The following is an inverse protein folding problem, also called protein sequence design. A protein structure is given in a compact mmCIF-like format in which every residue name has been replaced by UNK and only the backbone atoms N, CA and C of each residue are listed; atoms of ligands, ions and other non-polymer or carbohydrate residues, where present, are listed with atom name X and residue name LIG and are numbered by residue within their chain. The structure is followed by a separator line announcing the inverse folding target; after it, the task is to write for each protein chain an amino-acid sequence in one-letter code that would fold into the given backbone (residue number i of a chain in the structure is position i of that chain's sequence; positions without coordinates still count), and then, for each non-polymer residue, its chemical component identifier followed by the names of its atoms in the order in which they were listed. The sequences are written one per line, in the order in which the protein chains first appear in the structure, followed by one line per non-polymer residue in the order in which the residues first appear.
data_IF_534949006189
#
_entry.id   IF_534949006189
#
_cell.length_a   1.000
_cell.length_b   1.000
_cell.length_c   1.000
_cell.angle_alpha   90.00
_cell.angle_beta   90.00
_cell.angle_gamma   90.00
#
_symmetry.space_group_name_H-M   'P 1'
#
loop_
_entity.id
_entity.type
_entity.pdbx_description
1 polymer ?
#
# COMPACT_ATOMS: atom_id res chain seq x y z
N UNK A 1 81.60 -26.41 61.53
CA UNK A 1 82.65 -24.92 60.98
C UNK A 1 81.51 -24.61 59.33
N UNK A 2 80.98 -24.12 59.14
CA UNK A 2 81.37 -22.84 57.99
C UNK A 2 81.59 -22.61 56.76
N UNK A 3 80.77 -22.07 56.18
CA UNK A 3 81.19 -21.38 54.61
C UNK A 3 80.38 -22.31 53.79
N UNK A 4 80.45 -21.95 52.57
CA UNK A 4 79.40 -20.47 52.34
C UNK A 4 79.31 -20.72 50.58
N UNK A 5 78.14 -19.65 50.22
CA UNK A 5 78.08 -19.76 48.64
C UNK A 5 79.55 -19.29 47.67
N UNK A 6 79.60 -20.08 46.82
CA UNK A 6 79.09 -18.99 45.23
C UNK A 6 79.70 -19.30 44.06
N UNK A 7 78.84 -19.39 43.29
CA UNK A 7 79.23 -19.24 41.47
C UNK A 7 80.33 -19.61 40.68
N UNK A 8 79.99 -20.30 39.74
CA UNK A 8 80.11 -19.93 38.11
C UNK A 8 79.15 -20.85 37.10
N UNK A 9 78.25 -19.85 36.55
CA UNK A 9 78.33 -19.66 35.33
C UNK A 9 78.39 -20.76 34.02
N UNK A 10 77.30 -21.04 33.15
CA UNK A 10 77.37 -21.33 32.11
C UNK A 10 76.21 -21.75 31.61
N UNK A 11 76.17 -21.31 30.24
CA UNK A 11 74.59 -20.64 29.69
C UNK A 11 74.05 -21.59 28.70
N UNK A 12 72.74 -22.18 28.31
CA UNK A 12 72.40 -22.37 27.23
C UNK A 12 70.54 -21.59 27.21
N UNK A 13 70.80 -20.69 26.62
CA UNK A 13 68.58 -20.07 26.14
C UNK A 13 68.37 -21.73 25.44
N UNK A 14 66.95 -21.95 26.02
CA UNK A 14 65.87 -22.47 24.70
C UNK A 14 64.46 -21.90 25.47
N UNK A 15 64.62 -20.74 25.05
CA UNK A 15 62.86 -20.14 25.06
C UNK A 15 62.23 -21.02 24.42
N UNK A 16 61.01 -21.71 24.96
CA UNK A 16 59.81 -22.53 24.26
C UNK A 16 58.74 -21.08 24.84
N UNK A 17 58.27 -20.54 23.85
CA UNK A 17 56.97 -19.61 23.48
C UNK A 17 56.21 -20.98 23.80
N UNK A 18 55.33 -20.84 25.19
CA UNK A 18 53.83 -20.51 24.85
C UNK A 18 52.70 -19.17 23.94
N UNK A 19 52.65 -19.88 23.09
CA UNK A 19 51.82 -19.34 21.78
C UNK A 19 50.40 -19.44 22.40
N UNK A 20 50.17 -18.28 23.48
CA UNK A 20 49.19 -17.38 23.70
C UNK A 20 48.74 -16.61 22.35
N UNK A 21 48.18 -17.74 21.20
CA UNK A 21 46.99 -17.02 19.96
C UNK A 21 46.28 -15.65 20.78
N UNK A 22 46.42 -15.21 20.85
CA UNK A 22 45.67 -14.39 21.36
C UNK A 22 44.60 -14.37 19.51
N UNK A 23 43.84 -14.62 19.74
CA UNK A 23 42.19 -15.02 18.61
C UNK A 23 42.48 -13.52 18.68
N UNK A 24 42.47 -12.69 17.56
CA UNK A 24 42.38 -11.29 16.65
C UNK A 24 40.75 -10.95 17.32
N UNK A 25 40.49 -10.12 17.80
CA UNK A 25 39.06 -9.73 18.06
C UNK A 25 38.44 -10.20 16.35
N UNK A 26 37.82 -10.90 16.11
CA UNK A 26 37.24 -11.05 14.78
C UNK A 26 36.63 -9.49 14.61
N UNK A 27 36.80 -8.87 14.00
CA UNK A 27 36.36 -7.98 13.39
C UNK A 27 34.90 -8.32 12.94
N UNK A 28 33.87 -7.84 13.54
CA UNK A 28 32.39 -8.27 13.32
C UNK A 28 32.47 -7.52 11.88
N UNK A 29 32.49 -8.37 10.95
CA UNK A 29 32.32 -8.25 9.36
C UNK A 29 30.69 -7.15 9.46
N UNK A 30 30.92 -6.08 8.73
CA UNK A 30 29.94 -4.88 9.39
C UNK A 30 29.60 -4.13 7.55
N UNK A 31 28.77 -3.75 7.36
CA UNK A 31 28.25 -3.42 5.93
C UNK A 31 27.60 -1.70 5.98
N UNK A 32 27.97 -1.04 5.08
CA UNK A 32 27.23 0.47 4.57
C UNK A 32 26.01 0.14 3.78
N UNK A 33 25.18 0.93 4.48
CA UNK A 33 24.03 1.43 3.55
C UNK A 33 24.39 3.15 3.51
N UNK A 34 24.43 3.07 1.57
CA UNK A 34 23.68 4.14 1.46
C UNK A 34 22.41 4.50 0.36
N UNK A 35 21.66 5.27 1.17
CA UNK A 35 20.43 5.92 1.01
C UNK A 35 20.22 6.93 -0.40
N UNK A 36 20.20 6.61 -1.63
CA UNK A 36 19.69 8.05 -2.40
C UNK A 36 18.64 8.11 -2.59
N UNK A 37 18.13 9.66 -2.39
CA UNK A 37 17.10 9.99 -2.50
C UNK A 37 17.09 11.47 -3.76
N UNK A 38 16.30 11.42 -4.19
CA UNK A 38 15.96 12.54 -5.24
C UNK A 38 14.21 12.52 -5.65
N UNK A 39 13.85 13.73 -6.18
CA UNK A 39 12.65 14.18 -6.83
C UNK A 39 12.31 13.03 -7.80
N UNK A 40 10.69 13.10 -7.95
CA UNK A 40 10.25 12.47 -9.10
C UNK A 40 10.11 10.85 -8.46
N UNK A 41 8.78 9.95 -9.40
CA UNK A 41 8.52 9.26 -9.27
C UNK A 41 8.97 8.23 -10.55
N UNK A 42 9.85 6.66 -10.18
CA UNK A 42 10.02 5.72 -10.78
C UNK A 42 11.61 5.84 -11.25
N UNK A 43 12.11 5.35 -12.60
CA UNK A 43 13.59 4.86 -12.18
C UNK A 43 14.87 6.38 -13.30
N UNK A 44 14.04 7.44 -13.48
CA UNK A 44 14.67 8.31 -14.33
C UNK A 44 14.97 8.97 -12.91
N UNK A 45 16.57 9.62 -12.61
CA UNK A 45 17.09 10.30 -11.61
C UNK A 45 16.27 11.69 -11.76
N UNK A 46 15.63 12.36 -10.65
CA UNK A 46 15.05 13.34 -10.78
C UNK A 46 16.30 14.69 -9.32
N UNK A 47 15.94 15.66 -9.50
CA UNK A 47 16.92 16.64 -8.63
C UNK A 47 17.56 15.86 -7.66
N UNK A 48 18.26 15.73 -6.65
CA UNK A 48 18.57 15.48 -5.58
C UNK A 48 18.49 16.48 -4.38
N UNK A 49 17.87 15.12 -3.17
CA UNK A 49 17.20 16.14 -2.38
C UNK A 49 17.97 16.52 -0.73
N UNK A 50 18.67 17.14 -0.17
CA UNK A 50 19.18 17.16 0.36
C UNK A 50 18.19 17.58 1.80
N UNK A 51 19.14 17.35 2.91
CA UNK A 51 18.00 17.22 4.45
C UNK A 51 17.05 16.30 4.95
N UNK A 52 17.11 14.91 3.89
CA UNK A 52 15.68 14.41 4.22
C UNK A 52 16.57 13.14 5.43
N UNK A 53 16.01 12.97 6.34
CA UNK A 53 16.09 11.69 7.28
C UNK A 53 15.72 10.51 7.51
N UNK A 54 16.31 9.44 7.23
CA UNK A 54 15.86 8.39 7.99
C UNK A 54 16.43 7.79 8.78
N UNK A 55 15.35 6.84 9.17
CA UNK A 55 15.68 6.19 10.45
C UNK A 55 15.84 4.99 10.08
N UNK A 56 16.77 4.22 10.28
CA UNK A 56 17.48 2.74 10.26
C UNK A 56 17.39 2.11 11.48
N UNK A 57 16.46 0.52 11.58
CA UNK A 57 16.71 0.00 12.65
C UNK A 57 16.82 -1.07 12.15
N UNK A 58 18.03 -2.16 13.20
CA UNK A 58 17.98 -3.64 12.92
C UNK A 58 16.88 -4.36 13.35
N UNK A 59 16.23 -5.07 12.57
CA UNK A 59 15.36 -6.24 13.32
C UNK A 59 15.96 -7.83 13.73
N UNK A 60 16.31 -7.49 15.45
CA UNK A 60 16.71 -8.70 15.49
C UNK A 60 16.44 -9.65 15.68
N UNK A 61 14.79 -10.17 15.34
CA UNK A 61 14.91 -11.62 15.33
C UNK A 61 14.47 -12.09 14.46
N UNK A 62 14.79 -11.23 13.11
CA UNK A 62 14.76 -11.67 11.75
C UNK A 62 16.19 -12.21 10.89
N UNK A 63 16.17 -13.17 10.68
CA UNK A 63 17.25 -14.31 9.75
C UNK A 63 17.14 -14.08 8.62
N UNK A 64 16.35 -13.27 7.37
CA UNK A 64 16.52 -13.04 6.67
C UNK A 64 17.96 -12.43 6.04
N UNK A 65 18.24 -13.15 5.14
CA UNK A 65 19.66 -13.32 4.26
C UNK A 65 19.34 -12.01 2.70
N UNK A 66 17.93 -12.47 2.18
CA UNK A 66 18.30 -12.25 0.70
C UNK A 66 16.86 -11.46 0.59
N UNK A 67 16.75 -10.64 -0.55
CA UNK A 67 15.60 -9.84 -1.07
C UNK A 67 14.38 -10.73 -1.38
N UNK A 68 14.70 -11.87 -1.58
CA UNK A 68 13.50 -12.91 -2.06
C UNK A 68 12.94 -13.24 -0.38
N UNK A 69 13.51 -13.36 0.54
CA UNK A 69 13.29 -13.51 1.68
C UNK A 69 12.66 -12.64 2.58
N UNK A 70 13.27 -11.39 2.21
CA UNK A 70 12.76 -10.09 2.43
C UNK A 70 11.15 -9.91 2.23
N UNK A 71 11.09 -10.37 0.94
CA UNK A 71 9.85 -9.88 -0.08
C UNK A 71 8.28 -10.66 0.86
N UNK A 72 9.51 -12.27 1.04
CA UNK A 72 8.46 -12.87 1.74
C UNK A 72 7.78 -12.48 2.80
N UNK A 73 8.80 -12.30 4.03
CA UNK A 73 8.48 -11.58 4.88
C UNK A 73 7.57 -10.73 5.19
N UNK A 74 7.72 -9.63 4.01
CA UNK A 74 6.75 -8.38 4.43
C UNK A 74 5.29 -8.78 3.53
N UNK A 75 5.23 -9.46 2.83
CA UNK A 75 3.95 -10.41 2.47
C UNK A 75 3.46 -11.44 3.49
N UNK A 76 4.32 -11.87 4.28
CA UNK A 76 3.40 -12.78 4.85
C UNK A 76 2.89 -11.72 6.02
N UNK A 77 3.77 -10.86 6.67
CA UNK A 77 3.67 -9.69 8.01
C UNK A 77 3.66 -8.47 7.34
N UNK A 78 2.78 -7.71 6.62
CA UNK A 78 2.84 -6.30 6.54
C UNK A 78 3.36 -5.44 7.49
N UNK A 79 2.96 -5.81 8.92
CA UNK A 79 3.14 -5.33 10.28
C UNK A 79 4.54 -4.58 10.26
N UNK A 80 5.69 -5.58 9.23
CA UNK A 80 6.57 -5.59 9.96
C UNK A 80 7.29 -4.09 9.19
N UNK A 81 6.71 -3.44 8.80
CA UNK A 81 7.01 -1.85 7.63
C UNK A 81 6.46 -1.10 8.75
N UNK A 82 5.43 -1.13 9.79
CA UNK A 82 4.94 -0.01 10.21
C UNK A 82 5.39 0.27 11.44
N UNK A 83 5.32 1.52 12.60
CA UNK A 83 6.24 1.77 13.89
C UNK A 83 5.85 0.79 14.83
N UNK A 84 4.60 0.10 14.46
CA UNK A 84 4.19 -1.16 15.61
C UNK A 84 4.29 -2.19 15.65
N UNK A 85 5.30 -2.57 14.42
CA UNK A 85 5.79 -3.93 14.11
C UNK A 85 6.41 -4.38 15.53
N UNK A 86 5.72 -5.50 15.66
CA UNK A 86 5.95 -6.82 16.55
C UNK A 86 7.60 -7.09 16.71
N UNK A 87 8.37 -7.19 15.59
CA UNK A 87 10.11 -7.49 16.00
C UNK A 87 10.71 -6.57 16.77
N UNK A 88 11.39 -6.99 17.70
CA UNK A 88 12.92 -6.23 18.40
C UNK A 88 13.57 -5.57 17.46
N UNK A 89 13.07 -4.37 17.48
CA UNK A 89 14.08 -2.80 16.84
C UNK A 89 15.17 -2.79 17.54
N UNK A 90 16.62 -2.86 17.22
CA UNK A 90 17.74 -2.53 17.45
C UNK A 90 17.85 -0.35 17.33
N UNK A 91 19.08 0.11 18.28
CA UNK A 91 18.80 1.21 18.36
C UNK A 91 18.65 1.87 16.91
N UNK A 92 17.97 3.30 17.14
CA UNK A 92 17.60 4.21 16.03
C UNK A 92 19.17 5.25 15.21
N UNK A 93 19.21 4.33 14.25
CA UNK A 93 20.16 5.18 13.25
C UNK A 93 19.90 6.04 12.77
N UNK A 94 19.96 7.60 12.67
CA UNK A 94 19.70 8.66 11.81
C UNK A 94 20.65 8.50 10.74
N UNK A 95 20.26 8.59 9.46
CA UNK A 95 21.21 9.71 8.46
C UNK A 95 20.67 10.41 7.63
N UNK A 96 21.53 11.11 7.44
CA UNK A 96 20.38 12.41 6.41
C UNK A 96 20.99 12.93 5.21
N UNK A 97 20.56 13.13 4.18
CA UNK A 97 21.11 13.21 3.06
C UNK A 97 21.88 14.44 2.62
N UNK A 98 23.08 14.27 2.45
CA UNK A 98 23.65 15.55 1.43
C UNK A 98 23.40 16.81 0.34
N UNK A 99 23.64 17.01 0.00
CA UNK A 99 23.76 18.12 -1.21
C UNK A 99 23.52 16.99 -2.53
N UNK A 100 24.47 16.10 -2.42
CA UNK A 100 24.44 14.99 -3.75
C UNK A 100 23.03 14.18 -3.37
N UNK A 101 21.93 14.34 -2.23
CA UNK A 101 20.99 13.38 -2.05
C UNK A 101 21.41 12.33 -1.35
N UNK A 102 22.70 12.08 -1.07
CA UNK A 102 23.16 10.98 -0.35
C UNK A 102 23.01 10.77 0.99
N UNK A 103 22.56 9.95 1.61
CA UNK A 103 22.87 9.71 3.27
C UNK A 103 23.14 7.86 3.54
N UNK A 104 24.48 8.18 3.99
CA UNK A 104 25.55 6.79 3.83
C UNK A 104 25.73 6.45 5.74
N UNK A 105 25.12 5.67 5.89
CA UNK A 105 25.64 4.92 7.47
C UNK A 105 26.73 4.48 7.92
N UNK A 106 27.08 4.84 9.14
CA UNK A 106 28.26 4.32 9.75
C UNK A 106 28.48 2.74 9.08
N UNK A 107 29.72 1.84 9.74
CA UNK A 107 29.54 0.70 9.99
C UNK A 107 28.66 0.07 10.40
N UNK A 108 27.40 -0.88 9.93
CA UNK A 108 26.62 -1.73 10.05
C UNK A 108 26.79 -2.97 10.64
N UNK A 109 26.30 -3.18 11.99
CA UNK A 109 26.28 -5.21 11.88
C UNK A 109 26.02 -6.25 10.77
N UNK A 110 25.75 -6.85 10.31
CA UNK A 110 24.77 -7.85 9.50
C UNK A 110 23.63 -7.81 9.94
N UNK A 111 22.69 -7.97 8.90
CA UNK A 111 21.34 -8.30 9.76
C UNK A 111 20.13 -7.67 8.43
N UNK A 112 19.03 -7.64 9.01
CA UNK A 112 18.05 -6.86 7.89
C UNK A 112 17.51 -5.55 8.87
N UNK A 113 17.41 -4.26 7.95
CA UNK A 113 16.99 -3.27 8.64
C UNK A 113 15.87 -2.37 7.81
N UNK A 114 14.88 -2.82 9.02
CA UNK A 114 13.19 -1.08 8.70
C UNK A 114 14.30 -0.22 8.52
N UNK A 115 13.61 0.79 7.11
CA UNK A 115 13.96 2.26 6.56
C UNK A 115 12.87 2.89 6.73
N UNK A 116 13.02 4.05 7.30
CA UNK A 116 12.17 4.87 7.10
C UNK A 116 12.76 6.21 7.18
N UNK A 117 11.72 6.88 5.77
CA UNK A 117 12.07 8.69 5.66
C UNK A 117 11.35 9.07 6.50
N UNK A 118 11.55 10.01 7.49
CA UNK A 118 11.14 10.90 8.62
C UNK A 118 10.22 12.16 7.66
N UNK A 119 9.28 12.14 8.38
CA UNK A 119 8.44 13.72 7.37
C UNK A 119 9.40 15.01 7.42
N UNK A 120 9.57 15.15 6.10
CA UNK A 120 10.41 16.48 5.79
C UNK A 120 9.89 17.46 5.47
N UNK A 121 8.66 17.32 5.33
CA UNK A 121 8.20 18.57 4.67
C UNK A 121 7.13 19.13 5.89
N UNK A 122 6.72 20.42 5.52
CA UNK A 122 5.85 21.51 6.30
C UNK A 122 4.88 22.06 5.12
N UNK A 123 3.57 21.97 5.97
CA UNK A 123 2.77 22.75 5.27
C UNK A 123 2.07 21.48 3.94
N UNK A 124 1.09 22.06 2.91
CA UNK A 124 0.14 21.66 1.86
C UNK A 124 1.06 21.32 0.35
N UNK A 125 2.07 20.38 0.55
CA UNK A 125 2.78 20.21 -0.67
C UNK A 125 2.74 19.11 -0.96
N UNK A 126 2.57 18.67 -2.10
CA UNK A 126 2.22 17.65 -2.81
C UNK A 126 3.34 16.31 -3.43
N UNK A 127 4.42 16.08 -2.24
CA UNK A 127 5.51 15.03 -2.57
C UNK A 127 5.00 14.22 -0.96
N UNK A 128 5.08 12.66 -1.17
CA UNK A 128 5.12 12.77 0.08
C UNK A 128 6.71 11.61 0.06
N UNK A 129 7.08 11.32 2.00
CA UNK A 129 8.03 10.53 1.56
C UNK A 129 8.10 9.53 1.59
N UNK A 130 9.40 8.07 1.12
CA UNK A 130 9.40 6.81 1.05
C UNK A 130 8.46 6.31 2.07
N UNK A 131 7.84 4.93 1.21
CA UNK A 131 7.27 4.13 1.67
C UNK A 131 8.20 3.33 2.44
N UNK A 132 8.37 3.04 4.04
CA UNK A 132 9.00 2.31 4.70
C UNK A 132 9.39 0.87 3.72
N UNK A 133 10.58 0.44 3.89
CA UNK A 133 11.42 -1.29 3.22
C UNK A 133 12.46 -1.50 4.09
N UNK A 134 12.18 -2.72 3.60
CA UNK A 134 13.51 -3.48 4.38
C UNK A 134 14.22 -3.87 3.82
N UNK A 135 15.67 -3.52 4.18
CA UNK A 135 17.13 -3.58 3.36
C UNK A 135 18.11 -5.18 4.34
N UNK A 136 18.58 -6.00 3.45
CA UNK A 136 18.92 -7.08 3.77
C UNK A 136 20.50 -6.47 4.00
N UNK A 137 21.20 -6.99 4.74
CA UNK A 137 23.03 -6.67 5.01
C UNK A 137 23.97 -7.53 5.26
N UNK A 138 24.73 -7.99 4.69
CA UNK A 138 25.32 -7.34 3.29
C UNK A 138 24.34 -7.85 2.58
N UNK A 139 24.53 -7.19 1.19
CA UNK A 139 23.40 -7.53 -0.26
C UNK A 139 23.48 -9.05 -0.73
N UNK A 140 22.68 -9.61 -1.06
CA UNK A 140 22.67 -11.10 -1.60
C UNK A 140 23.98 -11.60 -2.40
N UNK A 141 24.54 -10.78 -3.41
CA UNK A 141 26.20 -11.06 -3.94
C UNK A 141 27.11 -10.67 -2.78
N UNK A 142 26.77 -10.77 -1.59
CA UNK A 142 28.33 -10.65 -0.27
C UNK A 142 28.34 -9.07 -0.66
N UNK A 143 28.22 -8.03 -1.01
CA UNK A 143 28.66 -7.04 -1.62
C UNK A 143 28.42 -5.82 0.14
N UNK A 144 29.26 -5.29 0.57
CA UNK A 144 29.32 -4.96 1.71
C UNK A 144 29.15 -3.42 1.79
N UNK A 145 29.16 -2.55 0.92
CA UNK A 145 29.14 -1.67 0.53
C UNK A 145 27.65 -1.80 -0.37
N UNK A 146 25.92 -1.46 0.30
CA UNK A 146 25.11 -1.64 0.03
C UNK A 146 24.62 -0.57 -0.72
N UNK A 147 24.17 0.11 -1.99
CA UNK A 147 23.14 1.25 -1.56
C UNK A 147 21.71 1.01 -2.92
N UNK A 148 21.05 2.09 -2.28
CA UNK A 148 19.37 1.67 -2.30
C UNK A 148 19.15 3.30 -3.19
N UNK A 149 18.40 3.23 -4.08
CA UNK A 149 17.52 4.53 -5.04
C UNK A 149 16.07 4.25 -4.26
N UNK A 150 15.87 5.81 -3.28
CA UNK A 150 14.50 5.48 -2.65
C UNK A 150 13.46 6.34 -3.23
N UNK A 151 12.10 5.65 -3.41
CA UNK A 151 11.35 6.17 -4.16
C UNK A 151 10.41 7.08 -3.04
N UNK A 152 9.84 8.00 -3.53
CA UNK A 152 8.20 8.67 -2.84
C UNK A 152 7.48 7.41 -2.41
N UNK A 153 6.74 7.38 -1.59
CA UNK A 153 5.20 6.87 -1.72
C UNK A 153 4.78 7.32 -3.17
N UNK A 154 3.92 6.45 -3.82
CA UNK A 154 2.92 6.04 -5.46
C UNK A 154 1.91 6.29 -4.54
N UNK A 155 1.56 7.97 -5.00
CA UNK A 155 -0.06 8.11 -4.56
C UNK A 155 -1.10 7.04 -5.55
N UNK A 156 -1.71 6.78 -4.86
CA UNK A 156 -2.75 5.86 -5.80
C UNK A 156 -3.87 6.05 -6.07
N UNK A 157 -5.04 5.77 -6.55
CA UNK A 157 -6.39 5.40 -6.23
C UNK A 157 -7.09 3.98 -6.87
N UNK A 158 -7.61 3.54 -6.39
CA UNK A 158 -8.31 2.46 -6.82
C UNK A 158 -9.88 2.86 -7.30
N UNK A 159 -10.57 2.48 -8.40
CA UNK A 159 -11.84 2.28 -8.33
C UNK A 159 -12.82 0.96 -8.94
N UNK A 160 -13.90 0.68 -8.32
CA UNK A 160 -14.38 -0.81 -8.74
C UNK A 160 -15.94 -0.51 -8.82
N UNK A 161 -16.55 -0.84 -9.90
CA UNK A 161 -17.75 -1.15 -10.82
C UNK A 161 -18.17 -2.57 -9.42
N UNK A 162 -19.44 -2.21 -8.77
CA UNK A 162 -19.86 -4.05 -8.38
C UNK A 162 -19.90 -4.64 -9.28
N UNK A 163 -20.93 -4.33 -10.32
CA UNK A 163 -20.63 -5.54 -11.30
C UNK A 163 -20.63 -4.95 -12.99
N UNK A 164 -20.10 -5.80 -13.66
CA UNK A 164 -20.01 -5.27 -14.92
C UNK A 164 -21.00 -5.47 -15.98
N UNK A 165 -22.08 -6.08 -15.23
CA UNK A 165 -23.30 -6.43 -16.44
C UNK A 165 -24.47 -5.69 -15.64
N UNK A 166 -25.68 -4.38 -15.70
CA UNK A 166 -26.16 -4.06 -14.92
C UNK A 166 -27.57 -3.84 -15.65
N UNK A 167 -28.53 -4.24 -14.89
CA UNK A 167 -30.10 -4.15 -15.22
C UNK A 167 -30.72 -2.86 -15.01
N UNK A 168 -31.69 -2.49 -15.69
CA UNK A 168 -32.82 -1.45 -15.16
C UNK A 168 -33.20 -1.66 -13.71
N UNK A 169 -33.36 -0.37 -12.75
CA UNK A 169 -33.25 -0.55 -11.50
C UNK A 169 -32.60 -1.62 -10.60
N UNK A 170 -31.55 -1.90 -11.15
CA UNK A 170 -30.44 -3.04 -10.27
C UNK A 170 -29.78 -1.53 -9.10
N UNK A 171 -29.87 -2.11 -7.94
CA UNK A 171 -28.28 -1.20 -7.00
C UNK A 171 -27.09 -1.36 -7.55
N UNK A 172 -26.90 0.05 -8.30
CA UNK A 172 -25.35 0.01 -8.43
C UNK A 172 -24.61 0.50 -7.38
N UNK A 173 -23.56 -0.27 -7.26
CA UNK A 173 -22.17 0.44 -6.11
C UNK A 173 -20.80 0.35 -6.79
N UNK A 174 -20.26 1.80 -6.93
CA UNK A 174 -19.14 2.50 -6.80
C UNK A 174 -18.70 2.53 -5.87
N UNK A 175 -17.26 1.73 -5.48
CA UNK A 175 -16.28 1.97 -4.56
C UNK A 175 -14.66 2.82 -4.90
N UNK A 176 -14.48 3.52 -4.35
CA UNK A 176 -12.92 4.13 -4.51
C UNK A 176 -12.20 3.47 -3.52
N UNK A 177 -11.42 3.55 -2.99
CA UNK A 177 -10.05 3.90 -2.33
C UNK A 177 -9.06 4.19 -3.18
N UNK A 178 -8.45 5.46 -1.68
CA UNK A 178 -7.13 6.32 -2.08
C UNK A 178 -6.47 6.02 -0.97
N UNK A 179 -4.63 6.16 -1.49
CA UNK A 179 -4.01 5.78 -0.70
C UNK A 179 -3.59 7.11 0.23
N UNK A 180 -3.06 6.99 1.47
CA UNK A 180 -2.93 8.60 1.90
C UNK A 180 -1.26 8.77 2.28
N UNK A 181 -0.75 10.05 2.21
CA UNK A 181 0.46 10.50 1.95
C UNK A 181 0.62 10.73 3.78
N UNK A 182 1.88 10.40 3.65
CA UNK A 182 2.40 10.80 5.12
C UNK A 182 2.40 12.00 5.61
N UNK A 183 2.05 11.95 7.15
CA UNK A 183 1.81 13.41 7.66
C UNK A 183 2.89 14.22 7.41
N UNK A 184 2.48 15.85 7.54
CA UNK A 184 3.97 16.95 7.82
C UNK A 184 4.47 16.95 9.19
N UNK A 185 5.75 17.24 9.00
CA UNK A 185 7.08 17.21 9.75
C UNK A 185 5.97 17.72 11.51
N UNK A 186 4.74 18.52 11.35
CA UNK A 186 3.75 18.61 12.39
C UNK A 186 3.02 17.49 12.57
N UNK A 187 3.02 16.37 11.91
CA UNK A 187 1.88 15.34 11.94
C UNK A 187 0.46 15.76 11.52
N UNK A 188 0.31 16.68 10.47
CA UNK A 188 -0.55 16.85 9.63
C UNK A 188 -0.88 16.90 8.24
N UNK A 189 -2.09 16.65 7.53
CA UNK A 189 -2.45 16.94 6.38
C UNK A 189 -3.69 17.96 5.97
N UNK A 190 -3.31 18.80 4.87
CA UNK A 190 -3.72 19.45 4.89
C UNK A 190 -4.81 19.34 3.53
N UNK A 191 -4.64 18.55 2.89
CA UNK A 191 -6.02 18.43 1.91
C UNK A 191 -5.98 16.70 1.51
N UNK A 192 -7.48 16.01 1.58
CA UNK A 192 -7.61 15.19 1.01
C UNK A 192 -8.88 15.19 0.52
N UNK A 193 -9.03 14.48 -0.46
CA UNK A 193 -10.21 14.38 -1.38
C UNK A 193 -10.17 13.13 -2.85
N UNK A 194 -11.59 12.44 -2.24
CA UNK A 194 -11.55 11.40 -3.39
C UNK A 194 -12.70 12.08 -4.20
N UNK A 195 -12.70 11.85 -5.81
CA UNK A 195 -13.51 12.58 -6.79
C UNK A 195 -14.27 11.86 -7.58
N UNK A 196 -15.12 11.47 -8.23
CA UNK A 196 -15.56 10.50 -9.04
C UNK A 196 -16.78 11.08 -9.81
N UNK A 197 -16.55 10.84 -11.31
CA UNK A 197 -17.74 11.55 -12.04
C UNK A 197 -19.10 10.75 -11.91
N UNK A 198 -20.75 11.20 -11.91
CA UNK A 198 -21.57 10.79 -11.77
C UNK A 198 -21.95 10.12 -13.42
N UNK A 199 -21.80 9.09 -13.97
CA UNK A 199 -22.57 8.65 -15.25
C UNK A 199 -24.12 8.72 -14.79
N UNK A 200 -23.83 9.82 -16.77
CA UNK A 200 -25.55 10.00 -17.11
C UNK A 200 -26.75 9.14 -16.98
N UNK A 201 -26.15 7.61 -16.61
CA UNK A 201 -27.10 6.60 -16.77
C UNK A 201 -27.34 6.14 -15.40
N UNK A 202 -26.91 6.56 -14.81
CA UNK A 202 -26.93 6.37 -13.37
C UNK A 202 -28.00 7.87 -12.71
N UNK A 203 -28.95 7.59 -11.66
CA UNK A 203 -30.10 8.17 -11.45
C UNK A 203 -29.92 8.17 -9.33
N UNK A 204 -30.27 9.29 -9.05
CA UNK A 204 -30.22 9.06 -7.28
C UNK A 204 -29.03 8.87 -6.52
N UNK A 205 -27.76 9.29 -7.20
CA UNK A 205 -26.73 8.85 -6.53
C UNK A 205 -26.76 8.62 -4.71
N UNK A 206 -26.90 8.32 -3.99
CA UNK A 206 -27.52 7.96 -2.82
C UNK A 206 -25.93 7.89 -1.88
N UNK A 207 -26.15 8.22 -0.40
CA UNK A 207 -25.02 8.70 0.51
C UNK A 207 -23.83 8.05 0.59
N UNK A 208 -22.89 8.95 0.46
CA UNK A 208 -21.73 7.83 0.34
C UNK A 208 -21.17 7.49 1.29
N UNK A 209 -21.19 5.86 1.95
CA UNK A 209 -20.49 5.58 3.27
C UNK A 209 -18.76 5.54 3.12
N UNK A 210 -18.12 6.12 3.78
CA UNK A 210 -16.94 6.92 4.24
C UNK A 210 -16.08 6.47 5.05
N UNK A 211 -14.90 5.40 5.05
CA UNK A 211 -14.25 5.18 6.33
C UNK A 211 -12.62 5.28 5.77
N UNK A 212 -12.20 4.87 6.61
CA UNK A 212 -10.66 5.11 6.73
C UNK A 212 -10.39 3.37 7.18
N UNK A 213 -9.01 2.87 6.30
CA UNK A 213 -8.74 1.41 6.99
C UNK A 213 -7.26 1.42 7.16
N UNK A 214 -6.46 0.52 8.25
CA UNK A 214 -5.48 0.25 7.92
C UNK A 214 -5.03 -1.21 9.10
N UNK A 215 -3.93 -1.45 9.48
CA UNK A 215 -4.06 -2.68 9.78
C UNK A 215 -4.35 -3.03 11.07
N UNK A 216 -4.73 -1.59 11.73
CA UNK A 216 -5.73 -1.55 13.11
C UNK A 216 -7.48 -1.79 13.35
N UNK A 217 -7.63 -1.54 11.43
CA UNK A 217 -8.79 -1.48 11.85
C UNK A 217 -9.45 -0.80 10.74
N UNK A 218 -10.80 -0.90 11.44
CA UNK A 218 -11.54 0.31 10.32
C UNK A 218 -12.14 1.13 11.39
N UNK A 219 -12.44 2.68 10.14
CA UNK A 219 -12.58 3.53 11.24
C UNK A 219 -13.55 4.23 10.53
N UNK A 220 -14.99 4.47 10.40
CA UNK A 220 -16.01 4.58 9.89
C UNK A 220 -16.41 6.37 9.89
N UNK A 221 -16.01 7.27 8.87
CA UNK A 221 -16.11 8.65 9.17
C UNK A 221 -17.64 9.46 9.13
N UNK A 222 -17.72 10.64 9.38
CA UNK A 222 -19.48 11.09 9.78
C UNK A 222 -19.42 12.28 8.47
N UNK A 223 -20.24 12.32 7.97
CA UNK A 223 -21.12 13.44 7.02
C UNK A 223 -20.58 14.73 7.84
N UNK A 224 -20.51 15.81 7.59
CA UNK A 224 -20.30 17.16 7.86
C UNK A 224 -19.72 17.36 9.21
N UNK A 225 -18.89 16.07 9.68
CA UNK A 225 -17.93 16.01 10.80
C UNK A 225 -16.67 16.18 10.74
N UNK A 226 -16.66 14.71 9.63
CA UNK A 226 -15.81 14.41 8.92
C UNK A 226 -15.44 14.77 7.38
N UNK A 227 -16.17 14.60 7.42
CA UNK A 227 -16.08 14.76 5.41
C UNK A 227 -17.57 15.48 4.69
N UNK A 228 -17.60 16.34 3.63
CA UNK A 228 -18.50 17.09 3.03
C UNK A 228 -18.42 16.54 1.83
N UNK A 229 -19.53 15.93 1.59
CA UNK A 229 -20.31 15.08 0.20
C UNK A 229 -20.77 16.82 -0.85
N UNK A 230 -20.71 16.22 -1.80
CA UNK A 230 -21.22 16.58 -2.58
C UNK A 230 -21.76 16.22 -4.50
N UNK A 231 -23.11 16.54 -4.02
CA UNK A 231 -24.23 15.24 -5.22
C UNK A 231 -23.47 15.79 -6.29
N UNK A 232 -23.35 16.79 -7.13
CA UNK A 232 -23.33 17.04 -8.62
C UNK A 232 -21.83 16.28 -9.47
N UNK A 233 -20.81 16.65 -8.33
CA UNK A 233 -19.55 15.85 -9.33
C UNK A 233 -19.00 14.32 -8.03
N UNK A 234 -19.76 13.67 -7.25
CA UNK A 234 -19.38 12.90 -5.87
C UNK A 234 -17.88 13.30 -5.48
N UNK A 235 -17.96 14.42 -5.06
CA UNK A 235 -16.81 15.08 -4.14
C UNK A 235 -17.14 14.00 -2.63
N UNK A 236 -16.04 13.80 -2.46
CA UNK A 236 -15.93 13.71 -0.75
C UNK A 236 -14.52 14.38 -0.23
N UNK A 237 -14.66 15.57 0.25
CA UNK A 237 -13.41 16.54 0.93
C UNK A 237 -13.34 15.91 2.61
N UNK A 238 -12.34 15.79 2.88
CA UNK A 238 -12.01 16.19 4.53
C UNK A 238 -12.23 17.15 4.88
N UNK A 239 -12.37 17.38 6.01
CA UNK A 239 -12.84 18.47 6.69
C UNK A 239 -11.62 18.59 7.72
N UNK A 240 -11.18 19.77 8.64
CA UNK A 240 -10.05 19.48 9.25
C UNK A 240 -10.15 18.68 10.06
N UNK A 241 -10.88 18.52 10.87
CA UNK A 241 -11.30 16.87 11.91
C UNK A 241 -11.13 16.09 11.30
N UNK A 242 -11.68 16.04 10.03
CA UNK A 242 -11.13 14.44 9.12
C UNK A 242 -9.53 14.46 8.81
N UNK A 243 -9.45 15.49 8.28
CA UNK A 243 -7.58 15.31 8.29
C UNK A 243 -7.24 15.25 9.52
N UNK A 244 -7.57 16.07 10.39
CA UNK A 244 -6.61 15.19 12.05
C UNK A 244 -7.18 13.89 12.50
N UNK A 245 -7.84 13.34 12.04
CA UNK A 245 -8.67 12.19 12.37
C UNK A 245 -7.23 11.14 11.55
N UNK A 246 -7.25 11.40 9.75
CA UNK A 246 -6.58 10.67 8.85
C UNK A 246 -4.94 10.69 9.56
N UNK A 247 -4.85 11.68 9.89
CA UNK A 247 -3.05 12.05 10.26
C UNK A 247 -2.86 11.01 11.16
N UNK A 248 -4.03 10.94 12.17
CA UNK A 248 -3.52 10.16 13.49
C UNK A 248 -3.12 8.73 13.26
N UNK A 249 -4.58 8.20 12.41
CA UNK A 249 -4.88 6.81 11.89
C UNK A 249 -3.54 6.77 11.00
N UNK A 250 -3.43 7.14 10.02
CA UNK A 250 -1.53 6.82 8.70
C UNK A 250 -0.49 7.52 9.56
N UNK A 251 -0.13 8.08 10.77
CA UNK A 251 1.19 8.04 11.47
C UNK A 251 1.19 6.44 12.35
N UNK A 252 2.47 6.48 11.74
CA UNK A 252 2.70 4.48 11.48
C UNK A 252 2.07 3.47 10.55
N UNK A 253 1.39 4.10 10.17
CA UNK A 253 0.51 3.01 9.44
C UNK A 253 0.34 3.17 7.64
N UNK A 254 2.11 3.08 6.85
CA UNK A 254 2.12 3.41 5.43
C UNK A 254 0.75 3.09 4.72
N UNK A 255 0.56 1.79 4.82
CA UNK A 255 -0.64 0.99 4.67
C UNK A 255 -2.15 1.61 4.53
N UNK A 256 -2.30 2.76 5.05
CA UNK A 256 -3.85 3.43 5.55
C UNK A 256 -4.07 4.06 3.85
N UNK A 257 -5.53 3.39 3.93
CA UNK A 257 -6.54 4.21 2.82
C UNK A 257 -8.08 4.71 3.39
N UNK A 258 -8.45 5.88 2.56
CA UNK A 258 -9.67 5.93 2.79
C UNK A 258 -10.47 5.76 1.27
N UNK A 259 -11.57 4.60 2.01
CA UNK A 259 -12.73 4.20 1.21
C UNK A 259 -13.80 5.13 1.23
N UNK A 260 -14.39 4.67 -0.02
CA UNK A 260 -15.91 5.49 -0.28
C UNK A 260 -17.07 4.79 -1.55
N UNK A 261 -18.26 4.50 -0.95
CA UNK A 261 -18.49 3.71 -1.48
C UNK A 261 -19.99 4.43 -1.93
N UNK A 262 -20.42 4.90 -2.92
CA UNK A 262 -21.53 5.23 -3.36
C UNK A 262 -21.96 4.34 -3.92
N UNK A 263 -23.91 4.42 -4.04
CA UNK A 263 -24.93 3.79 -4.43
C UNK A 263 -25.83 4.73 -5.47
N UNK A 264 -26.33 3.59 -6.40
CA UNK A 264 -27.30 4.91 -7.30
C UNK A 264 -28.14 3.31 -7.67
N UNK A 265 -28.95 4.08 -8.46
CA UNK A 265 -29.79 2.91 -9.65
C UNK A 265 -29.43 3.22 -11.12
N UNK A 266 -29.76 2.18 -12.40
CA UNK A 266 -29.30 2.39 -13.65
C UNK A 266 -30.43 3.07 -13.96
N UNK A 267 -30.87 4.04 -14.69
CA UNK A 267 -31.98 5.08 -15.69
C UNK A 267 -32.58 3.91 -16.20
N UNK A 268 -33.91 3.09 -16.14
CA UNK A 268 -34.83 2.42 -17.08
C UNK A 268 -34.62 2.63 -19.09
N UNK A 269 -34.49 3.80 -19.10
CA UNK A 269 -34.47 4.56 -20.09
C UNK A 269 -32.97 4.53 -21.13
N UNK A 270 -32.03 3.81 -19.98
CA UNK A 270 -30.82 3.82 -20.64
C UNK A 270 -30.76 2.27 -21.74
N UNK A 271 -30.13 2.56 -22.96
CA UNK A 271 -30.56 1.17 -24.08
C UNK A 271 -29.22 0.56 -23.76
N UNK A 272 -29.72 -0.70 -23.98
CA UNK A 272 -29.33 -1.76 -24.34
C UNK A 272 -27.45 -2.00 -25.13
N UNK A 273 -26.25 -2.30 -24.34
CA UNK A 273 -25.02 -2.07 -24.56
C UNK A 273 -24.15 -0.91 -24.20
N UNK A 274 -25.30 0.48 -23.85
CA UNK A 274 -24.76 1.59 -22.99
C UNK A 274 -23.09 0.84 -22.19
N UNK A 275 -22.09 1.50 -22.54
CA UNK A 275 -21.29 1.79 -21.68
C UNK A 275 -21.15 2.90 -20.46
N UNK A 276 -21.23 2.48 -19.32
CA UNK A 276 -21.02 3.65 -18.46
C UNK A 276 -19.68 3.21 -18.05
N UNK A 277 -19.52 5.03 -17.65
CA UNK A 277 -17.59 5.06 -17.53
C UNK A 277 -17.80 5.97 -15.77
N UNK A 278 -16.63 5.62 -15.26
CA UNK A 278 -16.46 5.79 -13.45
C UNK A 278 -14.85 6.02 -13.79
N UNK A 279 -14.89 7.66 -13.79
CA UNK A 279 -13.24 8.45 -13.43
C UNK A 279 -13.02 8.35 -12.19
N UNK A 280 -12.24 8.22 -10.95
CA UNK A 280 -11.72 8.44 -9.75
C UNK A 280 -10.40 8.90 -10.06
N UNK A 281 -10.06 10.33 -9.06
CA UNK A 281 -9.24 11.23 -8.50
C UNK A 281 -9.14 11.19 -7.56
N UNK A 282 -7.80 11.00 -7.30
CA UNK A 282 -7.13 11.41 -5.62
C UNK A 282 -6.87 12.49 -5.60
N UNK A 283 -7.11 13.33 -4.72
CA UNK A 283 -6.18 14.85 -4.63
C UNK A 283 -5.95 14.75 -2.79
N UNK A 284 -4.90 15.35 -2.60
CA UNK A 284 -4.06 15.22 -1.39
C UNK A 284 -3.17 16.53 -1.50
N UNK A 285 -2.43 16.73 -0.38
CA UNK A 285 -1.47 17.39 -0.11
C UNK A 285 -0.99 18.24 -1.52
N UNK A 286 -0.92 19.70 -1.77
CA UNK A 286 -0.17 20.39 -2.64
C UNK A 286 -1.24 20.66 -3.98
N UNK A 287 -2.16 19.93 -3.73
CA UNK A 287 -3.21 19.86 -4.70
C UNK A 287 -4.78 19.84 -4.88
N UNK A 288 -5.88 20.89 -4.38
CA UNK A 288 -6.34 21.31 -4.38
C UNK A 288 -7.53 20.58 -5.55
N UNK A 289 -8.90 20.79 -5.03
CA UNK A 289 -9.93 19.97 -6.11
C UNK A 289 -10.28 21.39 -7.04
N UNK A 290 -9.90 21.05 -8.43
CA UNK A 290 -10.06 22.45 -9.43
C UNK A 290 -11.61 22.63 -9.13
N UNK A 291 -11.86 23.71 -9.68
CA UNK A 291 -13.71 24.21 -10.02
C UNK A 291 -13.87 23.89 -11.24
N UNK A 292 -12.77 23.48 -12.45
CA UNK A 292 -13.44 23.19 -13.83
C UNK A 292 -13.61 21.36 -13.65
N UNK A 293 -14.10 20.85 -14.02
CA UNK A 293 -13.60 19.80 -14.35
C UNK A 293 -12.76 18.85 -15.29
N UNK A 294 -12.63 19.63 -16.16
CA UNK A 294 -11.63 19.26 -16.79
C UNK A 294 -10.34 18.91 -16.82
N UNK A 295 -10.01 20.31 -15.60
CA UNK A 295 -8.83 19.97 -15.00
C UNK A 295 -8.44 18.39 -14.18
N UNK A 296 -9.56 18.18 -13.67
CA UNK A 296 -9.31 16.73 -12.87
C UNK A 296 -8.32 15.33 -12.88
N UNK A 297 -7.81 14.91 -14.37
CA UNK A 297 -7.40 14.37 -14.51
C UNK A 297 -5.78 14.82 -14.37
N UNK A 298 -5.25 15.98 -14.91
CA UNK A 298 -4.13 16.53 -15.15
C UNK A 298 -3.52 17.51 -13.78
N UNK A 299 -4.75 17.49 -12.65
CA UNK A 299 -4.44 18.26 -11.39
C UNK A 299 -4.30 17.20 -10.16
N UNK A 300 -4.70 15.82 -10.78
CA UNK A 300 -4.97 14.87 -9.49
C UNK A 300 -3.65 14.20 -9.10
N UNK A 301 -3.26 13.88 -7.81
CA UNK A 301 -2.33 13.02 -7.62
C UNK A 301 -2.19 11.26 -8.02
N UNK A 302 -3.64 11.23 -8.24
CA UNK A 302 -4.02 9.47 -9.11
C UNK A 302 -5.37 9.77 -9.60
N UNK A 303 -5.46 8.85 -10.88
CA UNK A 303 -6.26 8.82 -11.81
C UNK A 303 -6.73 6.94 -11.87
N UNK A 304 -7.88 7.08 -11.91
CA UNK A 304 -8.56 5.28 -12.43
C UNK A 304 -9.95 5.65 -13.07
N UNK A 305 -9.72 4.85 -13.91
CA UNK A 305 -11.28 4.57 -14.78
C UNK A 305 -11.71 3.06 -14.54
N UNK A 306 -12.71 2.66 -14.71
CA UNK A 306 -13.54 1.42 -14.53
C UNK A 306 -14.99 1.59 -15.40
N UNK A 307 -15.53 0.67 -15.74
CA UNK A 307 -16.72 0.70 -16.60
C UNK A 307 -17.90 -0.17 -16.67
N UNK A 308 -18.67 -0.10 -16.63
CA UNK A 308 -20.08 -1.46 -16.82
C UNK A 308 -21.09 -1.35 -17.41
N UNK A 309 -21.09 -2.31 -18.13
CA UNK A 309 -22.55 -2.51 -19.28
C UNK A 309 -23.85 -2.53 -19.42
N UNK A 310 -24.67 -1.63 -19.51
CA UNK A 310 -25.89 -1.95 -19.62
C UNK A 310 -26.53 -3.41 -20.64
N UNK A 311 -26.67 -3.99 -19.60
CA UNK A 311 -26.98 -5.50 -20.41
C UNK A 311 -28.48 -5.86 -19.30
N UNK A 312 -29.87 -6.15 -19.67
CA UNK A 312 -30.76 -6.70 -19.32
C UNK A 312 -30.94 -7.97 -20.02
N UNK A 313 -30.78 -9.25 -19.62
CA UNK A 313 -31.38 -10.28 -20.65
C UNK A 313 -32.79 -9.95 -20.97
N UNK A 314 -33.19 -9.61 -22.08
CA UNK A 314 -34.65 -10.06 -22.48
C UNK A 314 -34.81 -11.34 -22.04
N UNK A 315 -35.97 -11.25 -21.04
CA UNK A 315 -36.85 -12.43 -20.97
C UNK A 315 -37.43 -12.83 -22.36
N UNK A 316 -36.72 -14.34 -22.85
CA UNK A 316 -37.72 -14.65 -23.97
C UNK A 316 -39.20 -13.96 -23.93
N UNK A 317 -39.98 -13.45 -24.29
CA UNK A 317 -41.11 -13.69 -24.50
C UNK A 317 -41.63 -15.36 -24.89
N UNK A 318 -42.34 -15.40 -23.89
CA UNK A 318 -42.60 -17.26 -24.18
C UNK A 318 -43.08 -17.33 -25.34
N UNK A 319 -42.25 -18.25 -26.31
CA UNK A 319 -42.61 -18.47 -27.93
C UNK A 319 -43.96 -18.82 -28.03
N UNK A 320 -44.84 -18.03 -28.91
CA UNK A 320 -46.43 -18.53 -29.01
C UNK A 320 -46.44 -19.92 -29.46
N UNK A 321 -46.62 -21.26 -29.03
CA UNK A 321 -47.09 -22.23 -28.97
C UNK A 321 -46.95 -22.96 -30.43
N UNK A 322 -45.32 -23.26 -30.54
CA UNK A 322 -44.73 -23.92 -31.90
C UNK A 322 -45.75 -25.00 -32.34
N UNK A 323 -46.93 -24.77 -33.20
CA UNK A 323 -46.78 -26.14 -34.30
C UNK A 323 -46.57 -26.82 -34.66
N UNK A 324 -45.69 -27.70 -33.94
CA UNK A 324 -44.51 -28.87 -34.85
C UNK A 324 -44.33 -28.84 -35.98
N UNK A 325 -42.83 -28.90 -36.23
CA UNK A 325 -42.17 -29.38 -37.03
C UNK A 325 -40.58 -29.44 -36.68
N UNK A 326 -39.93 -30.86 -37.37
CA UNK A 326 -38.79 -31.63 -37.56
C UNK A 326 -37.32 -30.85 -36.81
N UNK A 327 -37.31 -32.66 -36.51
CA UNK A 327 -36.04 -32.95 -36.09
C UNK A 327 -34.81 -32.29 -36.59
N UNK A 328 -33.49 -31.67 -36.21
CA UNK A 328 -32.78 -31.41 -36.77
C UNK A 328 -31.04 -31.16 -35.94
N UNK A 329 -30.57 -32.27 -36.06
CA UNK A 329 -29.34 -32.64 -34.81
C UNK A 329 -28.36 -31.52 -35.47
N UNK A 330 -27.98 -30.85 -34.66
CA UNK A 330 -26.50 -29.53 -34.74
C UNK A 330 -25.90 -30.02 -33.41
N UNK A 331 -24.21 -30.26 -33.79
CA UNK A 331 -23.45 -30.82 -32.52
C UNK A 331 -22.89 -29.32 -31.31
N UNK A 332 -22.79 -30.53 -30.50
CA UNK A 332 -22.04 -29.23 -29.85
C UNK A 332 -20.54 -29.04 -30.17
N UNK A 333 -19.97 -27.62 -29.74
CA UNK A 333 -18.71 -26.95 -30.12
C UNK A 333 -18.16 -26.99 -28.72
N UNK A 334 -17.52 -27.63 -28.63
CA UNK A 334 -16.05 -27.74 -27.43
C UNK A 334 -15.35 -26.60 -27.86
N UNK A 335 -15.07 -24.99 -27.55
CA UNK A 335 -13.86 -24.02 -27.85
C UNK A 335 -13.33 -23.63 -26.15
N UNK A 336 -12.24 -24.57 -26.31
CA UNK A 336 -11.00 -24.10 -25.35
C UNK A 336 -9.74 -23.20 -25.54
N UNK A 337 -10.33 -22.02 -25.50
CA UNK A 337 -8.89 -21.02 -25.72
C UNK A 337 -8.31 -20.73 -24.51
N UNK A 338 -6.86 -21.22 -25.03
CA UNK A 338 -5.66 -20.43 -23.98
C UNK A 338 -5.14 -19.74 -24.40
N UNK A 339 -4.54 -18.41 -24.08
CA UNK A 339 -3.46 -17.99 -24.32
C UNK A 339 -2.62 -17.33 -23.59
N UNK A 340 -1.22 -17.17 -24.01
CA UNK A 340 -0.21 -16.88 -22.39
C UNK A 340 0.41 -15.46 -22.45
N UNK A 341 1.28 -15.49 -21.41
CA UNK A 341 2.23 -14.44 -21.27
C UNK A 341 2.07 -13.08 -20.81
N UNK A 342 2.31 -11.92 -20.29
CA UNK A 342 3.84 -12.21 -19.39
C UNK A 342 3.93 -11.48 -18.23
N UNK A 343 4.53 -11.37 -17.18
CA UNK A 343 5.76 -11.28 -16.41
C UNK A 343 5.54 -9.84 -15.44
N UNK A 344 5.08 -9.88 -14.40
CA UNK A 344 5.77 -8.51 -13.31
C UNK A 344 5.12 -7.51 -12.80
N UNK A 345 5.00 -7.99 -11.42
CA UNK A 345 4.45 -6.83 -10.38
C UNK A 345 3.37 -7.46 -9.77
N UNK A 346 3.38 -8.01 -8.80
CA UNK A 346 2.62 -8.45 -8.22
C UNK A 346 2.92 -8.86 -6.35
N UNK A 347 3.35 -7.58 -5.84
CA UNK A 347 2.52 -6.91 -4.20
C UNK A 347 1.84 -6.30 -4.12
N UNK A 348 0.73 -6.52 -3.97
CA UNK A 348 -0.51 -5.21 -3.96
C UNK A 348 -1.51 -5.36 -4.02
N UNK A 349 -1.72 -6.64 -4.81
CA UNK A 349 -3.38 -6.63 -5.09
C UNK A 349 -3.93 -7.80 -4.83
N UNK A 350 -4.05 -8.57 -3.39
CA UNK A 350 -4.87 -9.45 -2.94
C UNK A 350 -5.43 -9.14 -1.71
N UNK A 351 -5.97 -8.74 -0.78
CA UNK A 351 -7.07 -8.60 0.34
C UNK A 351 -8.32 -8.09 -0.46
N UNK A 352 -8.77 -8.02 -1.52
CA UNK A 352 -9.66 -6.98 -1.53
C UNK A 352 -10.85 -8.13 -1.80
N UNK A 353 -10.90 -9.20 -2.12
CA UNK A 353 -11.80 -10.35 -2.85
C UNK A 353 -12.65 -11.31 -2.20
N UNK A 354 -12.43 -10.55 -0.45
CA UNK A 354 -13.19 -11.82 0.67
C UNK A 354 -14.22 -10.98 1.21
N UNK A 355 -14.61 -9.87 1.25
CA UNK A 355 -15.92 -9.29 1.96
C UNK A 355 -16.54 -8.81 1.34
N UNK A 356 -17.17 -8.50 -0.07
CA UNK A 356 -17.80 -8.46 -0.87
C UNK A 356 -19.17 -9.26 -1.06
N UNK A 357 -18.88 -10.66 -0.57
CA UNK A 357 -19.75 -11.61 -0.55
C UNK A 357 -20.36 -12.35 0.61
N UNK A 358 -19.88 -11.46 1.55
CA UNK A 358 -20.58 -11.52 2.91
C UNK A 358 -22.03 -10.90 3.88
N UNK A 359 -22.27 -9.75 2.74
CA UNK A 359 -23.51 -9.21 3.00
C UNK A 359 -24.63 -9.29 2.52
N UNK A 360 -24.95 -10.37 1.64
CA UNK A 360 -26.22 -11.05 1.28
C UNK A 360 -26.77 -12.04 1.97
N UNK A 361 -26.55 -12.55 3.35
CA UNK A 361 -26.48 -13.78 3.94
C UNK A 361 -27.30 -13.72 5.27
N UNK A 362 -27.92 -12.42 6.10
CA UNK A 362 -28.40 -12.48 7.11
C UNK A 362 -30.09 -11.16 7.20
N UNK A 363 -30.67 -12.03 6.88
CA UNK A 363 -32.49 -11.66 7.35
C UNK A 363 -32.76 -12.84 7.04
N UNK A 364 -32.78 -13.88 7.79
CA UNK A 364 -33.81 -14.62 8.02
C UNK A 364 -33.82 -15.19 9.40
N UNK A 365 -34.49 -14.62 10.92
CA UNK A 365 -34.90 -15.29 12.28
C UNK A 365 -35.78 -16.05 11.84
N UNK A 366 -36.21 -17.44 12.00
CA UNK A 366 -37.25 -18.34 11.90
C UNK A 366 -37.25 -18.48 13.17
N UNK A 367 -37.17 -17.66 14.32
CA UNK A 367 -38.24 -18.42 15.93
C UNK A 367 -39.75 -17.83 16.15
N UNK A 368 -40.68 -17.80 15.40
CA UNK A 368 -41.67 -18.15 15.63
C UNK A 368 -43.00 -19.67 14.97
N UNK A 369 -43.57 -20.16 16.20
CA UNK A 369 -43.90 -21.32 16.25
C UNK A 369 -43.27 -22.42 16.38
N UNK A 370 -43.72 -23.48 17.69
CA UNK A 370 -44.60 -24.39 17.74
C UNK A 370 -44.86 -24.50 19.33
N UNK A 371 -46.12 -24.58 19.62
CA UNK A 371 -46.64 -24.97 20.83
C UNK A 371 -48.01 -24.94 20.97
N UNK A 372 -48.56 -25.59 20.23
CA UNK A 372 -49.74 -26.26 20.26
C UNK A 372 -49.80 -27.65 19.91
N UNK A 373 -50.67 -28.59 20.97
CA UNK A 373 -50.21 -30.09 21.16
C UNK A 373 -50.07 -30.48 22.95
#
# INVERSE_FOLDING_TARGET
MRRLRMIAVLSALFWSMLGFGLAAPAHAAGSTLTLIKSEGEGDTPGQPLEGIRFQLNRLEDVDATSPEQVAELVAADPEVLTSDSHYAKGPDVIVTTDAAGHASSDVLPDGVYLVQELPSREGNIGWSVATPFLVALPAADGARDVQVQVKNQPEAIEIAVGSKQVCADDDFTVSLAGSVPAPDRKGRLHNYALVTEHDPAMLDAAAADVWVESLDGRVDLVEGVHYRWRHGSIIMELTDKGLAALARIRSGHPETRVHMTYTGRIDPETPEGTRMGFDGHLFTDGRAVPRDRAEYASSSAATMSDSATYACPTTPLPAPPDEGRGEGRGLASTGAETSPWVIGGAVLASIMGAMLLGLARQRHNPNDQESCG
#
